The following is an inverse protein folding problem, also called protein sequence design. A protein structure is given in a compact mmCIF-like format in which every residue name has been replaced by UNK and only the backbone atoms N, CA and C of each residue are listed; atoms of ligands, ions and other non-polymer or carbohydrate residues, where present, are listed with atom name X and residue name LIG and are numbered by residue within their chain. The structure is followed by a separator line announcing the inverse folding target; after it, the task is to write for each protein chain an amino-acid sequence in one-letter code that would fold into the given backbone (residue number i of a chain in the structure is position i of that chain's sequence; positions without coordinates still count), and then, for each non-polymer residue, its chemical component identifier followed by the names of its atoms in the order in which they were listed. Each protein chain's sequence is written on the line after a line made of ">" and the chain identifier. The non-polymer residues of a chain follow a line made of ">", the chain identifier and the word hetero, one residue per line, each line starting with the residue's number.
data_IF_135924119179
#
_entry.id   IF_135924119179
#
_cell.length_a   1.000
_cell.length_b   1.000
_cell.length_c   1.000
_cell.angle_alpha   90.00
_cell.angle_beta   90.00
_cell.angle_gamma   90.00
#
_symmetry.space_group_name_H-M   'P 1'
#
loop_
_entity.id
_entity.type
_entity.pdbx_description
1 polymer ?
#
# COMPACT_ATOMS: atom_id res chain seq x y z
N UNK A 1 41.23 -3.26 -16.99
CA UNK A 1 39.61 -3.39 -15.74
C UNK A 1 39.39 -4.69 -15.14
N UNK A 2 39.78 -5.87 -16.19
CA UNK A 2 40.15 -7.45 -15.59
C UNK A 2 40.26 -8.09 -14.16
N UNK A 3 41.39 -7.16 -13.96
CA UNK A 3 42.33 -7.19 -12.57
C UNK A 3 41.42 -6.65 -11.38
N UNK A 4 40.13 -6.31 -11.61
CA UNK A 4 39.70 -5.39 -10.61
C UNK A 4 38.21 -6.68 -10.11
N UNK A 5 37.88 -7.25 -11.09
CA UNK A 5 36.70 -8.59 -10.55
C UNK A 5 37.51 -9.56 -10.19
N UNK A 6 36.60 -10.15 -8.63
CA UNK A 6 37.12 -11.34 -7.97
C UNK A 6 36.16 -12.33 -8.07
N UNK A 7 36.38 -13.08 -8.42
CA UNK A 7 35.49 -14.30 -8.30
C UNK A 7 35.10 -14.51 -6.82
N UNK A 8 34.45 -14.77 -5.98
CA UNK A 8 33.74 -14.87 -4.70
C UNK A 8 33.66 -16.19 -4.46
N UNK A 9 34.23 -16.47 -4.02
CA UNK A 9 34.29 -18.15 -3.65
C UNK A 9 33.61 -18.80 -2.02
N UNK A 10 33.43 -17.76 -1.39
CA UNK A 10 32.96 -18.21 0.27
C UNK A 10 31.36 -18.59 0.30
N UNK A 11 31.43 -19.83 1.29
CA UNK A 11 29.66 -20.31 1.26
C UNK A 11 28.49 -19.40 1.85
N UNK A 12 28.93 -18.25 2.49
CA UNK A 12 28.30 -17.09 2.66
C UNK A 12 27.71 -16.22 1.26
N UNK A 13 26.20 -16.31 0.98
CA UNK A 13 26.16 -15.55 -0.25
C UNK A 13 26.70 -14.03 0.36
N UNK A 14 27.13 -13.13 -1.33
CA UNK A 14 27.51 -12.12 -0.76
C UNK A 14 26.78 -11.19 -0.31
N UNK A 15 25.74 -11.03 -0.97
CA UNK A 15 24.38 -10.05 -0.46
C UNK A 15 24.22 -9.72 0.90
N UNK A 16 24.50 -11.68 1.48
CA UNK A 16 24.54 -11.03 2.72
C UNK A 16 25.58 -11.04 3.56
N UNK A 17 26.52 -11.32 3.51
CA UNK A 17 27.79 -10.75 3.53
C UNK A 17 27.52 -9.77 3.92
N UNK A 18 27.31 -8.72 2.68
CA UNK A 18 27.72 -7.01 2.46
C UNK A 18 26.31 -6.55 3.15
N UNK A 19 25.67 -6.98 3.56
CA UNK A 19 24.27 -6.75 4.64
C UNK A 19 23.52 -6.03 3.36
N UNK A 20 23.46 -6.56 2.40
CA UNK A 20 22.54 -6.10 1.16
C UNK A 20 21.32 -6.38 0.94
N UNK A 21 20.87 -8.25 1.51
CA UNK A 21 20.12 -8.39 1.55
C UNK A 21 18.67 -7.13 2.51
N UNK A 22 19.41 -7.10 3.82
CA UNK A 22 18.58 -6.62 4.50
C UNK A 22 18.13 -4.87 4.24
N UNK A 23 18.96 -4.26 3.59
CA UNK A 23 18.61 -2.76 2.81
C UNK A 23 17.89 -3.12 2.14
N UNK A 24 18.08 -4.04 1.00
CA UNK A 24 16.61 -4.31 0.14
C UNK A 24 15.44 -4.81 0.85
N UNK A 25 14.89 -5.33 2.05
CA UNK A 25 14.19 -5.45 2.56
C UNK A 25 13.55 -4.15 3.65
N UNK A 26 14.24 -3.08 3.97
CA UNK A 26 14.12 -2.22 4.11
C UNK A 26 13.68 -1.05 3.35
N UNK A 27 13.51 -1.18 1.67
CA UNK A 27 12.76 -0.93 0.39
C UNK A 27 11.44 -0.71 0.59
N UNK A 28 11.18 -1.89 0.86
CA UNK A 28 9.63 -1.72 1.48
C UNK A 28 8.97 -1.18 3.01
N UNK A 29 10.26 -0.77 3.50
CA UNK A 29 9.36 -0.41 5.26
C UNK A 29 9.08 0.67 4.54
N UNK A 30 7.26 1.23 5.43
CA UNK A 30 7.07 2.88 4.81
C UNK A 30 7.61 3.73 6.55
N UNK A 31 8.21 3.16 7.17
CA UNK A 31 8.88 4.02 8.34
C UNK A 31 10.50 3.95 8.09
N UNK A 32 11.02 4.94 8.38
CA UNK A 32 12.84 5.30 7.63
C UNK A 32 13.38 5.69 9.20
N UNK A 33 13.98 5.05 9.68
CA UNK A 33 14.58 5.56 10.83
C UNK A 33 15.77 6.71 10.77
N UNK A 34 16.08 7.95 11.50
CA UNK A 34 17.13 8.80 10.84
C UNK A 34 18.16 9.00 12.28
N UNK A 35 19.82 9.31 11.81
CA UNK A 35 20.16 9.07 13.18
C UNK A 35 20.20 9.78 14.04
N UNK A 36 19.34 11.25 13.52
CA UNK A 36 19.24 12.03 14.44
C UNK A 36 18.20 11.56 15.79
N UNK A 37 17.37 10.37 15.20
CA UNK A 37 16.55 9.81 16.09
C UNK A 37 14.92 10.26 15.84
N UNK A 38 15.07 11.48 14.47
CA UNK A 38 13.61 11.10 14.02
C UNK A 38 13.34 9.84 13.26
N UNK A 39 12.49 10.08 12.05
CA UNK A 39 12.20 9.07 11.13
C UNK A 39 11.37 9.87 10.24
N UNK A 40 11.43 9.46 8.87
CA UNK A 40 10.41 9.26 7.79
C UNK A 40 9.27 8.42 7.63
N UNK A 41 8.07 9.01 7.07
CA UNK A 41 7.20 8.05 6.87
C UNK A 41 6.64 8.48 5.09
N UNK A 42 7.01 7.33 4.50
CA UNK A 42 7.09 7.34 3.04
C UNK A 42 5.45 6.88 2.78
N UNK A 43 4.39 6.97 2.14
CA UNK A 43 3.40 6.56 1.62
C UNK A 43 2.97 6.81 0.45
N UNK A 44 3.22 6.11 -0.51
CA UNK A 44 3.22 6.16 -2.01
C UNK A 44 1.52 5.75 -2.11
N UNK A 45 0.44 6.84 -2.79
CA UNK A 45 -0.78 7.06 -3.38
C UNK A 45 -0.89 6.47 -4.60
N UNK A 46 -2.09 6.30 -4.70
CA UNK A 46 -2.80 6.19 -6.83
C UNK A 46 -2.25 7.40 -7.09
N UNK A 47 -1.92 8.70 -6.86
CA UNK A 47 -1.86 9.86 -7.46
C UNK A 47 -0.33 10.70 -7.36
N UNK A 48 0.25 10.37 -6.12
CA UNK A 48 1.45 11.06 -5.37
C UNK A 48 2.11 10.08 -4.34
N UNK A 49 3.27 10.51 -4.01
CA UNK A 49 3.80 9.58 -2.59
C UNK A 49 3.74 11.35 -1.71
N UNK A 50 3.74 10.72 -0.51
CA UNK A 50 3.36 11.80 0.18
C UNK A 50 4.99 11.36 1.29
N UNK A 51 5.42 12.13 1.88
CA UNK A 51 6.94 11.91 2.77
C UNK A 51 6.42 12.97 3.90
N UNK A 52 6.47 12.09 5.31
CA UNK A 52 6.00 13.02 6.19
C UNK A 52 7.57 12.97 6.89
N UNK A 53 7.83 13.99 7.82
CA UNK A 53 9.24 13.88 8.81
C UNK A 53 8.56 14.32 10.50
N UNK A 54 9.41 12.94 10.87
CA UNK A 54 8.64 13.52 13.07
C UNK A 54 9.95 13.77 13.02
N UNK A 55 10.32 14.46 14.63
CA UNK A 55 11.43 14.66 14.59
C UNK A 55 11.77 13.62 16.02
N UNK A 56 10.69 12.66 16.38
CA UNK A 56 10.70 11.86 17.69
C UNK A 56 11.46 11.99 18.71
N UNK A 57 12.32 11.05 18.82
CA UNK A 57 13.01 11.41 20.28
C UNK A 57 14.00 12.63 20.04
N UNK A 58 14.79 13.54 18.98
CA UNK A 58 15.46 14.39 19.29
C UNK A 58 14.97 15.79 19.38
N UNK A 59 13.70 15.57 20.39
CA UNK A 59 13.39 16.85 20.93
C UNK A 59 14.05 17.52 22.41
N UNK A 60 15.28 16.91 22.43
CA UNK A 60 15.96 17.23 24.27
C UNK A 60 16.87 18.39 23.56
N UNK A 61 16.96 18.83 22.70
CA UNK A 61 17.70 20.34 22.24
C UNK A 61 17.40 21.60 23.13
N UNK A 62 17.89 22.24 23.22
CA UNK A 62 16.82 23.85 23.99
C UNK A 62 16.33 24.39 22.98
N UNK A 63 16.17 24.36 21.58
CA UNK A 63 16.03 25.32 20.79
C UNK A 63 15.44 24.39 19.75
N UNK A 64 13.82 24.76 19.46
CA UNK A 64 13.11 23.79 18.72
C UNK A 64 13.37 24.10 17.28
N UNK A 65 13.51 25.21 16.85
CA UNK A 65 14.42 25.63 15.68
C UNK A 65 15.46 24.89 14.88
N UNK A 66 16.04 24.68 15.65
CA UNK A 66 17.27 24.23 15.64
C UNK A 66 17.21 23.20 15.17
N UNK A 67 16.80 22.36 16.05
CA UNK A 67 16.16 20.62 15.87
C UNK A 67 15.82 20.56 15.15
N UNK A 68 14.41 21.53 14.49
CA UNK A 68 13.63 21.10 13.16
C UNK A 68 14.65 21.65 12.06
N UNK A 69 15.75 22.39 11.91
CA UNK A 69 16.34 22.37 11.12
C UNK A 69 17.22 21.28 10.66
N UNK A 70 18.21 20.57 11.95
CA UNK A 70 19.09 19.56 11.51
C UNK A 70 18.40 18.62 11.28
N UNK A 71 17.12 17.92 11.80
CA UNK A 71 16.15 16.96 11.72
C UNK A 71 15.72 17.15 10.05
N UNK A 72 15.37 18.03 9.39
CA UNK A 72 15.27 18.66 8.00
C UNK A 72 16.03 18.31 6.82
N UNK A 73 17.05 18.96 7.65
CA UNK A 73 18.43 18.56 6.39
C UNK A 73 19.13 17.55 6.49
N UNK A 74 18.94 16.68 7.42
CA UNK A 74 19.34 15.09 7.50
C UNK A 74 17.84 14.19 6.57
N UNK A 75 16.78 14.64 6.75
CA UNK A 75 15.86 14.31 5.99
C UNK A 75 15.86 14.79 4.50
N UNK A 76 16.19 15.65 3.77
CA UNK A 76 16.28 16.25 2.96
C UNK A 76 17.45 15.03 1.81
N UNK A 77 18.36 14.73 2.94
CA UNK A 77 19.52 13.82 2.57
C UNK A 77 18.93 12.51 2.24
N UNK A 78 18.44 11.72 3.56
CA UNK A 78 18.17 10.70 3.11
C UNK A 78 16.50 10.39 2.24
N UNK A 79 15.57 10.97 2.19
CA UNK A 79 14.48 11.34 0.90
C UNK A 79 15.22 11.27 -0.37
N UNK A 80 16.27 11.68 -0.60
CA UNK A 80 16.81 11.98 -2.05
C UNK A 80 17.63 10.21 -2.37
N UNK A 81 17.88 10.17 -0.76
CA UNK A 81 18.58 7.96 -1.16
C UNK A 81 17.17 7.44 -1.45
N UNK A 82 15.94 7.72 -0.28
CA UNK A 82 15.00 6.52 -0.78
C UNK A 82 13.91 6.94 -1.98
N UNK A 83 13.86 7.89 -2.22
CA UNK A 83 13.03 8.48 -3.77
C UNK A 83 14.69 7.35 -5.25
N UNK A 84 15.97 7.02 -4.70
CA UNK A 84 16.57 6.92 -5.86
C UNK A 84 16.22 5.47 -5.79
N UNK A 85 16.85 4.77 -4.58
CA UNK A 85 16.79 3.50 -4.15
C UNK A 85 15.48 3.03 -4.38
N UNK A 86 14.03 3.30 -3.86
CA UNK A 86 12.57 2.91 -4.60
C UNK A 86 12.33 3.42 -5.69
N UNK A 87 12.68 3.89 -6.52
CA UNK A 87 12.57 4.64 -7.95
C UNK A 87 11.31 5.50 -7.87
N UNK A 88 10.95 6.26 -6.69
CA UNK A 88 9.62 6.60 -6.29
C UNK A 88 9.62 7.69 -7.78
N UNK A 89 8.37 7.69 -8.09
CA UNK A 89 8.29 8.82 -9.40
C UNK A 89 7.05 9.61 -9.44
N UNK A 90 6.74 10.24 -10.51
CA UNK A 90 5.68 11.40 -10.80
C UNK A 90 5.70 12.53 -9.52
N UNK A 91 4.17 12.42 -8.78
CA UNK A 91 4.27 13.68 -8.17
C UNK A 91 4.97 13.49 -6.28
N UNK A 92 5.83 14.01 -5.68
CA UNK A 92 6.37 13.60 -4.54
C UNK A 92 6.00 14.37 -3.57
N UNK A 93 5.40 14.86 -2.43
CA UNK A 93 4.80 15.71 -1.48
C UNK A 93 5.74 15.31 -0.39
N UNK A 94 6.47 16.58 0.27
CA UNK A 94 7.08 16.13 1.73
C UNK A 94 6.91 17.38 2.36
N UNK A 95 6.30 16.95 3.52
CA UNK A 95 6.11 17.89 5.05
C UNK A 95 7.08 17.79 5.62
N UNK A 96 8.09 18.83 5.47
CA UNK A 96 8.69 19.27 6.41
C UNK A 96 8.46 20.11 7.95
N UNK A 97 9.33 19.30 8.91
CA UNK A 97 9.16 19.82 10.41
C UNK A 97 8.97 21.79 9.95
N UNK A 98 8.08 22.56 10.41
CA UNK A 98 7.77 23.81 10.76
C UNK A 98 9.24 24.66 11.11
N UNK A 99 9.41 25.58 10.17
CA UNK A 99 10.66 26.57 10.17
C UNK A 99 10.10 27.62 10.18
N UNK A 100 9.93 28.74 11.29
CA UNK A 100 9.78 30.24 11.47
C UNK A 100 10.78 30.71 10.17
N UNK A 101 11.93 30.52 10.13
CA UNK A 101 13.58 30.71 9.16
C UNK A 101 13.39 30.79 8.11
N UNK A 102 12.90 31.73 7.26
CA UNK A 102 13.00 31.60 5.86
C UNK A 102 14.83 30.90 5.00
N UNK A 103 15.62 31.50 5.59
CA UNK A 103 16.65 31.31 5.70
C UNK A 103 16.93 29.48 5.75
N UNK A 104 16.26 28.97 7.03
CA UNK A 104 16.44 27.69 7.34
C UNK A 104 15.29 26.81 5.78
N UNK A 105 14.49 27.48 5.79
CA UNK A 105 13.52 26.63 4.58
C UNK A 105 14.56 26.61 3.20
N UNK A 106 15.42 27.73 2.85
CA UNK A 106 16.26 27.92 2.30
C UNK A 106 17.36 26.90 2.17
N UNK A 107 17.94 26.72 3.24
CA UNK A 107 19.22 25.97 3.39
C UNK A 107 18.38 24.08 3.27
N UNK A 108 17.65 23.72 3.49
CA UNK A 108 16.87 22.33 3.30
C UNK A 108 16.36 22.41 1.65
N UNK A 109 15.85 23.37 1.02
CA UNK A 109 15.69 23.17 -0.17
C UNK A 109 16.79 23.30 -0.78
N UNK A 110 17.85 23.21 -0.28
CA UNK A 110 19.42 23.89 -1.40
C UNK A 110 20.05 22.13 -1.01
N UNK A 111 20.05 21.85 0.15
CA UNK A 111 20.39 20.34 0.47
C UNK A 111 19.85 19.56 -0.01
N UNK A 112 18.21 19.31 -0.43
CA UNK A 112 17.77 18.44 -1.41
C UNK A 112 17.83 18.41 -2.49
N UNK A 113 18.17 19.78 -2.49
CA UNK A 113 18.59 19.95 -4.64
C UNK A 113 19.79 19.49 -4.92
N UNK A 114 20.44 19.50 -3.66
CA UNK A 114 22.04 19.09 -4.50
C UNK A 114 22.33 17.35 -3.99
N UNK A 115 21.35 16.93 -3.30
CA UNK A 115 21.63 15.57 -3.11
C UNK A 115 20.82 14.94 -4.01
N UNK A 116 19.88 15.42 -4.68
CA UNK A 116 18.82 15.16 -6.23
C UNK A 116 20.28 15.13 -7.19
N UNK A 117 21.28 16.14 -7.18
CA UNK A 117 21.73 16.28 -8.44
C UNK A 117 22.57 14.63 -9.19
N UNK A 118 22.94 13.69 -8.29
CA UNK A 118 23.24 12.21 -8.76
C UNK A 118 22.08 11.38 -8.71
N UNK A 119 21.06 11.53 -9.04
CA UNK A 119 20.26 10.81 -9.45
C UNK A 119 20.09 11.02 -11.41
N UNK A 120 19.61 10.13 -12.07
CA UNK A 120 19.48 9.73 -13.41
C UNK A 120 18.74 10.30 -13.92
N UNK A 121 17.34 10.61 -12.97
CA UNK A 121 15.68 11.21 -13.58
C UNK A 121 15.82 12.25 -13.55
N UNK A 122 15.58 13.10 -14.92
CA UNK A 122 14.65 14.46 -14.57
C UNK A 122 13.70 14.59 -13.21
N UNK A 123 14.51 15.18 -12.37
CA UNK A 123 13.99 15.80 -11.19
C UNK A 123 13.64 17.68 -11.16
N UNK A 124 12.42 18.03 -10.61
CA UNK A 124 11.98 19.60 -10.33
C UNK A 124 11.77 19.78 -9.19
N UNK A 125 12.21 20.55 -8.37
CA UNK A 125 12.06 20.71 -7.23
C UNK A 125 11.61 22.17 -6.91
N UNK A 126 10.18 22.16 -6.10
CA UNK A 126 9.98 23.45 -5.92
C UNK A 126 10.60 23.97 -4.47
N UNK A 127 10.00 24.97 -3.66
CA UNK A 127 10.02 25.92 -2.63
C UNK A 127 9.12 25.23 -1.34
N UNK A 128 9.41 24.91 -0.64
CA UNK A 128 9.16 25.10 0.90
C UNK A 128 7.82 26.06 1.16
N UNK A 129 6.44 25.70 1.19
CA UNK A 129 5.21 26.59 0.90
C UNK A 129 5.68 27.14 2.62
N UNK A 130 4.52 28.33 2.72
CA UNK A 130 4.08 28.79 4.37
C UNK A 130 3.43 27.36 4.99
N UNK A 131 2.94 26.25 4.30
CA UNK A 131 2.60 25.21 5.17
C UNK A 131 3.90 24.36 5.40
N UNK A 132 4.92 24.50 5.09
CA UNK A 132 5.66 23.31 5.22
C UNK A 132 6.19 22.39 4.32
N UNK A 133 4.89 22.64 3.42
CA UNK A 133 5.12 21.42 2.29
C UNK A 133 6.00 22.00 1.16
N UNK A 134 7.14 20.71 0.81
CA UNK A 134 7.76 21.12 -0.67
C UNK A 134 7.09 20.15 -1.48
N UNK A 135 6.78 20.39 -3.02
CA UNK A 135 6.45 19.98 -3.53
C UNK A 135 7.51 19.46 -4.52
N UNK A 136 8.03 18.28 -5.25
CA UNK A 136 8.57 17.96 -6.23
C UNK A 136 8.09 16.67 -7.35
N UNK A 137 8.92 16.76 -8.46
CA UNK A 137 8.49 15.57 -9.64
C UNK A 137 9.63 15.02 -9.79
N UNK A 138 9.42 13.58 -10.04
CA UNK A 138 10.48 13.35 -10.42
C UNK A 138 9.86 12.07 -11.87
N UNK A 139 10.61 12.11 -12.59
CA UNK A 139 10.67 11.21 -14.00
C UNK A 139 10.46 9.75 -13.58
N UNK A 140 9.60 9.33 -14.07
CA UNK A 140 9.64 7.28 -13.81
C UNK A 140 10.56 7.13 -14.98
N UNK A 141 11.25 5.83 -14.51
CA UNK A 141 12.87 5.62 -15.41
C UNK A 141 12.15 4.09 -15.51
N UNK A 142 11.13 3.30 -14.54
CA UNK A 142 11.01 2.06 -14.62
C UNK A 142 9.27 1.41 -14.27
N UNK A 143 8.87 0.47 -14.78
CA UNK A 143 7.49 0.20 -14.22
C UNK A 143 7.67 0.34 -12.50
N UNK A 144 6.76 0.43 -12.09
CA UNK A 144 6.35 0.28 -10.48
C UNK A 144 6.72 -1.50 -10.28
N UNK A 145 7.74 -1.49 -9.25
CA UNK A 145 7.48 -3.00 -8.76
C UNK A 145 6.47 -2.81 -7.76
N UNK A 146 5.74 -1.83 -7.39
CA UNK A 146 4.84 -1.77 -6.13
C UNK A 146 3.57 -1.46 -7.02
N UNK A 147 2.33 -2.64 -6.39
CA UNK A 147 1.36 -1.63 -7.04
C UNK A 147 0.20 -1.57 -5.99
N UNK A 148 -0.28 -0.24 -5.65
CA UNK A 148 -1.51 -0.09 -4.31
C UNK A 148 -2.52 -0.21 -4.53
N UNK A 149 -2.73 -1.46 -3.61
CA UNK A 149 -4.39 -1.48 -4.08
C UNK A 149 -4.87 -0.86 -2.76
N UNK A 150 -6.44 -0.31 -2.75
CA UNK A 150 -6.77 0.20 -1.45
C UNK A 150 -7.90 -1.10 -1.40
N UNK A 151 -7.77 -1.60 0.02
CA UNK A 151 -9.08 -2.45 0.50
C UNK A 151 -9.63 -2.51 1.34
N UNK A 152 -10.96 -2.83 1.55
CA UNK A 152 -11.64 -2.54 2.49
C UNK A 152 -11.29 -3.26 3.93
N UNK A 153 -11.32 -2.80 4.69
CA UNK A 153 -11.01 -3.49 6.31
C UNK A 153 -11.94 -4.82 6.17
N UNK A 154 -11.37 -5.51 7.24
CA UNK A 154 -12.03 -6.89 7.62
C UNK A 154 -13.38 -6.54 7.90
N UNK A 155 -13.82 -5.96 8.83
CA UNK A 155 -14.88 -5.70 9.33
C UNK A 155 -15.72 -4.96 8.60
N UNK A 156 -15.17 -3.52 7.53
CA UNK A 156 -16.21 -3.19 6.19
C UNK A 156 -16.41 -4.23 5.21
N UNK A 157 -15.56 -5.09 4.97
CA UNK A 157 -15.73 -6.44 3.89
C UNK A 157 -17.05 -7.38 4.32
N UNK A 158 -16.40 -7.95 5.62
CA UNK A 158 -17.61 -8.59 6.56
C UNK A 158 -18.82 -8.27 6.49
N UNK A 159 -19.04 -6.77 6.76
CA UNK A 159 -20.45 -6.06 6.72
C UNK A 159 -20.89 -6.19 5.25
N UNK A 160 -20.11 -5.81 4.15
CA UNK A 160 -20.68 -5.55 2.75
C UNK A 160 -20.85 -6.90 2.20
N UNK A 161 -20.59 -8.03 2.40
CA UNK A 161 -20.88 -9.45 2.18
C UNK A 161 -22.16 -9.98 2.63
N UNK A 162 -22.26 -9.76 4.39
CA UNK A 162 -23.26 -10.08 5.24
C UNK A 162 -24.46 -9.39 4.66
N UNK A 163 -24.20 -7.90 4.44
CA UNK A 163 -25.88 -7.18 3.08
C UNK A 163 -25.51 -7.55 1.62
N UNK A 164 -24.59 -8.26 0.98
CA UNK A 164 -24.84 -9.10 -0.08
C UNK A 164 -25.59 -9.78 -0.32
N UNK A 165 -25.60 -10.93 0.94
CA UNK A 165 -26.08 -12.57 1.26
C UNK A 165 -27.31 -12.07 1.61
N UNK A 166 -27.76 -10.89 2.58
CA UNK A 166 -29.62 -10.73 2.99
C UNK A 166 -29.99 -10.17 1.47
N UNK A 167 -29.62 -9.56 0.84
CA UNK A 167 -30.39 -8.85 -0.36
C UNK A 167 -30.39 -10.06 -0.95
N UNK A 168 -29.86 -10.69 -1.59
CA UNK A 168 -29.60 -11.74 -2.82
C UNK A 168 -30.34 -12.88 -2.34
N UNK A 169 -30.27 -13.30 -1.30
CA UNK A 169 -31.32 -14.42 -0.48
C UNK A 169 -32.87 -14.20 -0.58
N UNK A 170 -32.77 -13.09 -0.60
CA UNK A 170 -34.28 -12.44 -0.53
C UNK A 170 -34.72 -12.75 -1.75
N UNK A 171 -34.09 -12.16 -2.99
CA UNK A 171 -34.54 -11.90 -4.17
C UNK A 171 -34.43 -12.81 -4.75
N UNK A 172 -33.86 -14.12 -4.61
CA UNK A 172 -34.06 -15.31 -5.51
C UNK A 172 -34.61 -16.32 -4.51
N UNK A 173 -35.49 -15.64 -3.61
CA UNK A 173 -36.16 -16.78 -2.50
C UNK A 173 -35.11 -18.19 -2.35
N UNK A 174 -33.92 -17.46 -1.74
CA UNK A 174 -32.87 -18.97 -2.08
C UNK A 174 -33.53 -19.63 -0.28
N UNK A 175 -32.95 -21.19 -0.06
CA UNK A 175 -33.11 -21.51 1.36
C UNK A 175 -31.87 -21.98 1.98
N UNK A 176 -30.70 -22.38 1.30
CA UNK A 176 -29.71 -22.17 1.90
C UNK A 176 -28.40 -21.24 0.73
N UNK A 177 -27.63 -20.92 1.66
CA UNK A 177 -26.78 -19.89 1.29
C UNK A 177 -25.08 -20.67 1.61
N UNK A 178 -24.75 -20.66 0.23
CA UNK A 178 -23.10 -21.34 0.59
C UNK A 178 -21.94 -19.87 0.58
N UNK A 179 -21.59 -19.26 1.47
CA UNK A 179 -20.77 -18.44 1.02
C UNK A 179 -19.00 -19.00 1.48
N UNK A 180 -18.63 -18.83 0.19
CA UNK A 180 -16.77 -19.10 0.16
C UNK A 180 -16.19 -17.69 0.18
N UNK A 181 -14.96 -17.82 1.57
CA UNK A 181 -14.34 -16.35 1.54
C UNK A 181 -13.12 -16.80 2.09
N UNK A 182 -12.15 -15.54 2.22
CA UNK A 182 -10.73 -16.28 2.74
C UNK A 182 -10.79 -16.64 4.17
N UNK A 183 -9.78 -17.34 4.95
CA UNK A 183 -10.29 -18.04 6.03
C UNK A 183 -9.99 -16.82 7.17
N UNK A 184 -9.19 -15.69 7.07
CA UNK A 184 -9.39 -14.60 7.71
C UNK A 184 -10.86 -13.86 8.46
N UNK A 185 -11.30 -13.61 7.07
CA UNK A 185 -12.41 -12.81 6.98
C UNK A 185 -13.60 -14.16 7.75
N UNK A 186 -13.45 -15.64 7.46
CA UNK A 186 -14.73 -16.57 7.86
C UNK A 186 -14.36 -16.66 9.13
N UNK A 187 -13.21 -16.50 9.75
CA UNK A 187 -13.24 -16.47 11.56
C UNK A 187 -13.60 -15.21 12.03
N UNK A 188 -13.12 -14.16 11.59
CA UNK A 188 -13.65 -12.69 11.68
C UNK A 188 -15.42 -12.60 12.27
N UNK A 189 -15.80 -13.42 10.88
CA UNK A 189 -17.65 -13.10 10.87
C UNK A 189 -17.99 -14.36 12.23
N UNK A 190 -17.42 -15.33 11.75
CA UNK A 190 -17.72 -16.31 12.89
C UNK A 190 -17.81 -15.69 14.47
N UNK A 191 -16.57 -14.76 14.58
CA UNK A 191 -16.50 -14.57 15.81
C UNK A 191 -16.93 -13.22 16.46
N UNK A 192 -17.29 -12.25 15.26
CA UNK A 192 -17.85 -10.88 15.67
C UNK A 192 -19.12 -10.75 15.32
N UNK A 193 -19.98 -11.48 14.11
CA UNK A 193 -21.23 -11.61 13.40
C UNK A 193 -21.93 -12.45 13.76
N UNK A 194 -21.79 -13.41 14.33
CA UNK A 194 -22.70 -14.80 15.45
C UNK A 194 -24.48 -14.22 15.17
N UNK A 195 -24.65 -12.97 15.91
CA UNK A 195 -25.82 -12.50 16.18
C UNK A 195 -26.38 -11.98 15.19
N UNK A 196 -25.87 -10.90 14.28
CA UNK A 196 -26.23 -10.97 13.37
C UNK A 196 -26.51 -11.88 12.34
N UNK A 197 -25.43 -13.17 12.22
CA UNK A 197 -25.85 -14.13 10.90
C UNK A 197 -27.52 -14.95 11.60
N UNK A 198 -27.04 -15.93 13.11
CA UNK A 198 -28.35 -15.81 13.80
C UNK A 198 -29.89 -14.94 13.01
N UNK A 199 -29.87 -13.68 13.19
CA UNK A 199 -30.99 -13.25 12.91
C UNK A 199 -31.11 -12.71 11.38
N UNK A 200 -30.39 -12.86 10.79
CA UNK A 200 -30.52 -13.27 9.18
C UNK A 200 -31.49 -14.58 9.05
N UNK A 201 -30.78 -15.52 9.77
CA UNK A 201 -30.90 -16.69 9.16
C UNK A 201 -32.70 -17.09 9.59
N UNK A 202 -33.10 -16.53 10.98
CA UNK A 202 -34.27 -16.41 11.44
C UNK A 202 -35.18 -15.86 10.62
N UNK A 203 -34.97 -14.34 10.47
CA UNK A 203 -35.86 -13.65 9.76
C UNK A 203 -36.47 -13.97 8.52
N UNK A 204 -35.46 -14.70 7.55
CA UNK A 204 -35.49 -14.67 6.24
C UNK A 204 -35.75 -16.51 5.84
N UNK A 205 -35.82 -17.17 7.19
CA UNK A 205 -35.88 -18.61 7.14
C UNK A 205 -34.76 -19.31 5.83
N UNK A 206 -33.99 -18.56 6.17
CA UNK A 206 -32.47 -19.21 5.55
C UNK A 206 -31.27 -19.92 6.12
N UNK A 207 -30.71 -20.67 5.39
CA UNK A 207 -29.13 -21.08 6.39
C UNK A 207 -28.30 -20.72 5.44
N UNK A 208 -27.42 -20.34 6.16
CA UNK A 208 -25.98 -19.60 6.26
C UNK A 208 -24.60 -20.40 6.20
N UNK A 209 -23.86 -21.12 5.39
CA UNK A 209 -23.01 -22.03 5.83
C UNK A 209 -21.96 -20.96 5.02
N UNK A 210 -20.75 -20.74 6.08
CA UNK A 210 -19.78 -20.04 5.40
C UNK A 210 -18.43 -20.95 5.61
N UNK A 211 -18.12 -21.05 4.65
CA UNK A 211 -16.74 -21.96 4.46
C UNK A 211 -15.05 -20.98 3.79
N UNK A 212 -14.20 -21.18 4.83
CA UNK A 212 -13.41 -20.93 4.57
C UNK A 212 -12.78 -21.11 3.12
N UNK A 213 -12.52 -20.29 2.25
CA UNK A 213 -11.48 -20.53 1.46
C UNK A 213 -10.26 -20.14 1.39
N UNK A 214 -9.30 -20.83 1.45
CA UNK A 214 -7.83 -20.35 1.38
C UNK A 214 -6.88 -20.07 -0.15
N UNK A 215 -7.98 -20.16 -1.42
CA UNK A 215 -7.34 -20.00 -2.50
C UNK A 215 -7.80 -18.12 -2.95
N UNK A 216 -8.69 -17.38 -2.02
CA UNK A 216 -9.57 -16.43 -2.36
C UNK A 216 -8.52 -15.51 -1.33
N UNK A 217 -8.57 -14.15 -1.78
CA UNK A 217 -8.11 -12.90 -1.21
C UNK A 217 -8.93 -12.44 -1.10
N UNK A 218 -8.96 -11.10 -0.15
CA UNK A 218 -9.74 -9.87 0.21
C UNK A 218 -9.65 -9.04 -1.32
N UNK A 219 -10.57 -8.64 -2.41
CA UNK A 219 -11.64 -8.96 -1.89
C UNK A 219 -12.52 -9.79 -2.53
N UNK A 220 -12.20 -11.17 -2.94
CA UNK A 220 -12.96 -11.94 -3.95
C UNK A 220 -14.16 -12.72 -2.88
N UNK A 221 -15.05 -13.08 -3.18
CA UNK A 221 -16.00 -14.16 -2.80
C UNK A 221 -16.87 -14.88 -3.30
N UNK A 222 -17.47 -16.25 -3.30
CA UNK A 222 -18.22 -16.52 -4.37
C UNK A 222 -19.42 -17.11 -2.81
N UNK A 223 -20.59 -16.71 -3.60
CA UNK A 223 -21.79 -17.07 -2.88
C UNK A 223 -23.00 -17.93 -3.90
N UNK A 224 -22.51 -18.84 -3.42
CA UNK A 224 -23.70 -20.27 -3.83
C UNK A 224 -25.40 -19.78 -3.07
N UNK A 225 -26.70 -19.52 -3.57
CA UNK A 225 -28.06 -18.96 -3.33
C UNK A 225 -28.97 -20.56 -3.95
N UNK A 226 -29.15 -21.41 -2.88
CA UNK A 226 -29.78 -22.65 -3.26
C UNK A 226 -31.18 -22.96 -2.56
N UNK A 227 -31.78 -23.69 -3.09
CA UNK A 227 -33.36 -23.94 -3.29
C UNK A 227 -33.42 -24.84 -1.80
N UNK A 228 -34.60 -25.30 -1.46
CA UNK A 228 -34.66 -26.07 -0.24
C UNK A 228 -34.18 -27.87 -1.21
N UNK A 229 -33.80 -27.76 -2.30
CA UNK A 229 -33.02 -29.44 -2.74
C UNK A 229 -31.62 -29.17 -2.78
N UNK A 230 -31.05 -27.99 -2.23
CA UNK A 230 -29.94 -27.81 -2.38
C UNK A 230 -29.11 -27.32 -3.40
N UNK A 231 -30.02 -27.64 -4.77
CA UNK A 231 -29.35 -26.80 -5.70
C UNK A 231 -29.39 -25.04 -6.24
N UNK A 232 -28.22 -24.80 -6.89
CA UNK A 232 -27.92 -23.63 -6.75
C UNK A 232 -28.83 -23.46 -7.86
N UNK A 233 -29.22 -22.53 -7.40
CA UNK A 233 -30.29 -21.37 -7.92
C UNK A 233 -29.59 -20.11 -9.10
N UNK A 234 -28.32 -19.31 -8.25
CA UNK A 234 -27.82 -18.37 -8.44
C UNK A 234 -25.95 -18.02 -7.98
N UNK A 235 -25.06 -18.10 -8.57
CA UNK A 235 -24.04 -18.07 -8.54
C UNK A 235 -23.49 -16.80 -8.20
N UNK A 236 -23.27 -15.85 -6.82
CA UNK A 236 -22.81 -14.40 -7.10
C UNK A 236 -21.57 -14.56 -6.50
N UNK A 237 -20.49 -14.14 -7.78
CA UNK A 237 -18.58 -13.84 -7.35
C UNK A 237 -18.32 -12.94 -7.73
N UNK A 238 -17.18 -12.69 -7.01
CA UNK A 238 -15.89 -11.72 -7.55
C UNK A 238 -14.84 -12.23 -6.89
N UNK A 239 -14.30 -12.72 -8.41
CA UNK A 239 -12.65 -13.18 -8.45
C UNK A 239 -12.02 -12.23 -9.52
N UNK A 240 -10.67 -11.85 -8.81
CA UNK A 240 -10.21 -10.48 -9.65
C UNK A 240 -9.03 -11.22 -10.64
N UNK A 241 -9.10 -12.52 -10.97
CA UNK A 241 -8.12 -13.22 -11.82
C UNK A 241 -9.36 -13.24 -12.93
N UNK A 242 -10.55 -13.84 -12.55
CA UNK A 242 -11.43 -13.35 -13.68
C UNK A 242 -12.05 -12.21 -14.55
N UNK A 243 -11.69 -10.96 -14.19
CA UNK A 243 -11.90 -9.71 -14.51
C UNK A 243 -10.79 -8.90 -15.00
N UNK A 244 -9.47 -10.00 -14.78
CA UNK A 244 -8.46 -9.55 -15.57
C UNK A 244 -8.80 -10.07 -17.08
N UNK A 245 -9.13 -11.50 -16.73
CA UNK A 245 -9.20 -12.22 -18.25
C UNK A 245 -10.32 -11.89 -19.20
N UNK A 246 -11.47 -11.51 -18.64
CA UNK A 246 -12.49 -10.76 -19.35
C UNK A 246 -12.33 -9.06 -19.96
N UNK A 247 -11.57 -8.29 -19.20
CA UNK A 247 -10.89 -7.26 -20.13
C UNK A 247 -9.72 -7.61 -20.70
N UNK A 248 -8.89 -8.16 -20.85
CA UNK A 248 -8.10 -8.63 -21.65
C UNK A 248 -8.48 -9.27 -22.75
N UNK A 249 -9.62 -10.25 -22.71
CA UNK A 249 -10.75 -10.28 -24.17
C UNK A 249 -11.48 -9.54 -24.98
N UNK A 250 -11.85 -8.11 -23.79
CA UNK A 250 -12.15 -7.09 -24.22
C UNK A 250 -11.29 -6.36 -25.25
N UNK A 251 -10.14 -5.93 -24.68
CA UNK A 251 -9.04 -5.44 -25.27
C UNK A 251 -8.80 -6.08 -26.51
N UNK A 252 -8.96 -7.34 -26.81
CA UNK A 252 -8.26 -8.31 -28.02
C UNK A 252 -9.36 -8.29 -28.64
N UNK A 253 -10.32 -8.31 -28.59
CA UNK A 253 -11.79 -7.55 -29.29
C UNK A 253 -11.86 -5.93 -30.41
N UNK A 254 -11.35 -5.48 -29.20
CA UNK A 254 -11.69 -3.70 -29.72
C UNK A 254 -10.14 -3.58 -30.73
N UNK A 255 -8.96 -4.49 -30.69
CA UNK A 255 -7.70 -4.58 -32.23
C UNK A 255 -8.24 -5.32 -33.17
N UNK A 256 -9.61 -6.09 -32.99
CA UNK A 256 -9.88 -7.04 -34.27
C UNK A 256 -11.07 -6.59 -34.88
N UNK A 257 -11.46 -4.93 -34.59
CA UNK A 257 -12.45 -4.89 -35.16
C UNK A 257 -11.82 -3.77 -36.29
N UNK A 258 -12.42 -3.87 -37.68
CA UNK A 258 -11.41 -3.22 -38.68
C UNK A 258 -12.48 -1.56 -38.80
#
# INVERSE_FOLDING_TARGET
>A
HVKKIKKYREKVPLFFKENIEEKLNQIYDSEIKLKSGGYLVINPTEALVSIDINSGSSIKQKNVESTALDTNLEAAEEISRQIKIRDLSGLIIIDFIDMLSFGNRRLVERKLKEQCRTDRARIQIGRISTFGLLEMSRQRLRESAVKWKVTLTDESFAMKILKLVEVKAVLTKAKFVELKICEKISDFMKENFIEDLKYFEEKNLIKIDIIADNTLIIPEYIIDLQNKTKKTIETVQHIEKLKNLEEQKKEVKSFESP
#
